data_IF_425703559096
#
_entry.id   IF_425703559096
#
_cell.length_a   1.000
_cell.length_b   1.000
_cell.length_c   1.000
_cell.angle_alpha   90.00
_cell.angle_beta   90.00
_cell.angle_gamma   90.00
#
_symmetry.space_group_name_H-M   'P 1'
#
loop_
_entity.id
_entity.type
_entity.pdbx_description
1 polymer ?
#
# COMPACT_ATOMS: atom_id res chain seq x y z
N UNK A 1 16.00 65.59 -1.42
CA UNK A 1 15.84 65.51 0.10
C UNK A 1 15.32 64.07 -0.30
N UNK A 2 14.49 63.82 -1.04
CA UNK A 2 13.65 62.08 -1.19
C UNK A 2 14.92 60.67 -0.92
N UNK A 3 16.04 61.05 -1.26
CA UNK A 3 17.10 60.18 -1.19
C UNK A 3 17.68 59.82 0.10
N UNK A 4 17.47 60.73 0.96
CA UNK A 4 18.30 60.91 2.52
C UNK A 4 16.69 59.99 3.57
N UNK A 5 15.76 60.57 3.03
CA UNK A 5 14.53 59.90 3.83
C UNK A 5 14.87 58.15 3.66
N UNK A 6 14.91 57.97 2.61
CA UNK A 6 14.94 56.42 1.84
C UNK A 6 15.74 55.41 2.49
N UNK A 7 17.34 56.07 2.27
CA UNK A 7 18.33 55.37 3.62
C UNK A 7 17.93 55.56 4.83
N UNK A 8 17.81 56.46 5.56
CA UNK A 8 17.10 56.58 6.71
C UNK A 8 16.11 55.53 7.42
N UNK A 9 15.01 55.24 6.07
CA UNK A 9 13.80 54.56 6.62
C UNK A 9 14.00 52.82 6.25
N UNK A 10 15.76 52.79 5.40
CA UNK A 10 15.68 51.25 5.41
C UNK A 10 16.79 51.13 6.19
N UNK A 11 17.69 51.95 7.00
CA UNK A 11 18.48 51.63 8.09
C UNK A 11 17.48 51.70 9.42
N UNK A 12 16.15 51.87 9.23
CA UNK A 12 15.40 51.43 10.24
C UNK A 12 14.41 50.48 10.50
N UNK A 13 14.12 49.79 9.31
CA UNK A 13 13.80 48.44 9.02
C UNK A 13 14.57 47.64 8.83
N UNK A 14 16.12 47.96 8.92
CA UNK A 14 17.22 47.03 9.46
C UNK A 14 16.97 46.72 11.34
N UNK A 15 17.23 47.67 11.47
CA UNK A 15 17.18 47.92 13.04
C UNK A 15 16.08 46.87 13.67
N UNK A 16 14.99 47.31 13.19
CA UNK A 16 13.62 46.38 13.67
C UNK A 16 13.47 45.16 13.26
N UNK A 17 14.04 44.96 12.29
CA UNK A 17 14.36 43.38 11.78
C UNK A 17 15.34 42.86 12.62
N UNK A 18 16.82 43.10 13.71
CA UNK A 18 17.35 43.01 14.19
C UNK A 18 16.49 42.71 15.83
N UNK A 19 16.04 43.84 15.66
CA UNK A 19 14.65 44.01 17.02
C UNK A 19 13.89 42.58 17.23
N UNK A 20 12.96 42.46 16.15
CA UNK A 20 12.00 40.87 15.98
C UNK A 20 13.39 39.85 16.18
N UNK A 21 14.21 39.84 15.91
CA UNK A 21 14.92 38.16 16.02
C UNK A 21 15.25 38.11 17.45
N UNK A 22 15.00 39.27 18.57
CA UNK A 22 15.86 39.39 19.52
C UNK A 22 14.36 38.77 20.79
N UNK A 23 13.09 39.06 20.26
CA UNK A 23 12.05 38.20 20.50
C UNK A 23 12.39 36.61 20.81
N UNK A 24 13.19 36.05 20.28
CA UNK A 24 13.22 34.35 21.10
C UNK A 24 13.45 33.97 22.16
N UNK A 25 12.51 33.94 22.90
CA UNK A 25 12.74 34.05 24.69
C UNK A 25 11.39 33.32 24.78
N UNK A 26 12.03 31.53 24.85
CA UNK A 26 11.13 30.86 25.70
C UNK A 26 9.98 29.66 25.02
N UNK A 27 10.26 29.33 24.36
CA UNK A 27 9.45 27.45 24.47
C UNK A 27 9.78 26.49 23.70
N UNK A 28 11.14 26.13 22.94
CA UNK A 28 11.10 25.33 22.10
C UNK A 28 11.80 24.27 23.10
N UNK A 29 10.87 23.27 23.82
CA UNK A 29 11.19 22.47 24.47
C UNK A 29 10.21 20.66 24.45
N UNK A 30 9.24 21.02 23.24
CA UNK A 30 7.71 20.26 23.47
C UNK A 30 8.11 18.95 22.60
N UNK A 31 9.10 18.87 21.58
CA UNK A 31 9.15 18.11 20.35
C UNK A 31 10.01 16.74 20.77
N UNK A 32 11.33 16.92 21.45
CA UNK A 32 12.15 15.97 21.69
C UNK A 32 11.68 14.89 22.58
N UNK A 33 11.86 14.13 21.87
CA UNK A 33 11.43 12.63 22.03
C UNK A 33 13.07 11.39 22.85
N UNK A 34 12.93 11.74 24.16
CA UNK A 34 14.38 10.43 24.31
C UNK A 34 13.52 9.12 25.19
N UNK A 35 14.69 8.06 25.35
CA UNK A 35 14.25 6.95 26.05
C UNK A 35 15.80 6.52 26.14
N UNK A 36 15.77 5.76 27.51
CA UNK A 36 17.27 5.16 28.08
C UNK A 36 16.88 4.00 27.95
N UNK A 37 18.04 3.18 27.51
CA UNK A 37 17.85 1.80 26.61
C UNK A 37 18.49 1.07 27.95
N UNK A 38 17.81 -0.38 28.03
CA UNK A 38 18.02 -1.48 29.36
C UNK A 38 19.47 -1.31 29.12
N UNK A 39 20.35 -1.29 28.44
CA UNK A 39 21.15 -0.94 28.59
C UNK A 39 22.48 0.32 29.05
N UNK A 40 21.16 1.54 29.13
CA UNK A 40 21.64 2.56 29.87
C UNK A 40 22.42 3.61 28.89
N UNK A 41 21.77 3.64 27.43
CA UNK A 41 22.27 4.39 26.40
C UNK A 41 20.90 5.16 26.65
N UNK A 42 21.44 6.34 26.33
CA UNK A 42 20.39 7.60 26.47
C UNK A 42 20.01 7.81 25.10
N UNK A 43 19.28 7.66 24.34
CA UNK A 43 18.80 8.00 22.64
C UNK A 43 17.43 8.90 22.90
N UNK A 44 17.92 10.49 21.95
CA UNK A 44 16.92 11.33 21.70
C UNK A 44 16.70 11.37 20.51
N UNK A 45 15.23 11.64 20.00
CA UNK A 45 14.75 11.57 18.67
C UNK A 45 14.01 13.00 18.16
N UNK A 46 14.34 13.40 17.20
CA UNK A 46 14.04 14.80 16.83
C UNK A 46 13.10 14.95 15.85
N UNK A 47 13.62 13.48 15.34
CA UNK A 47 12.34 13.12 13.62
C UNK A 47 12.18 11.86 13.81
N UNK A 48 10.66 11.63 13.38
CA UNK A 48 10.51 10.07 12.88
C UNK A 48 11.94 9.36 11.84
N UNK A 49 12.12 9.75 11.10
CA UNK A 49 13.19 9.27 10.12
C UNK A 49 14.51 8.81 11.04
N UNK A 50 15.19 9.30 12.21
CA UNK A 50 16.06 9.33 12.81
C UNK A 50 15.37 7.79 14.07
N UNK A 51 14.20 7.95 14.54
CA UNK A 51 13.36 7.02 15.24
C UNK A 51 13.30 5.57 14.77
N UNK A 52 13.14 5.54 13.28
CA UNK A 52 13.20 4.45 12.60
C UNK A 52 14.53 3.77 11.83
N UNK A 53 15.17 5.02 11.82
CA UNK A 53 16.63 4.24 11.67
C UNK A 53 17.07 3.68 12.76
N UNK A 54 16.98 4.39 14.45
CA UNK A 54 17.35 3.60 15.30
C UNK A 54 16.58 1.91 15.61
N UNK A 55 15.23 1.85 15.25
CA UNK A 55 15.20 0.97 15.09
C UNK A 55 15.10 -0.34 14.26
N UNK A 56 15.29 0.34 13.12
CA UNK A 56 16.07 -0.73 12.06
C UNK A 56 17.13 -1.47 12.67
N UNK A 57 18.54 -0.24 13.29
CA UNK A 57 19.35 -0.87 13.61
C UNK A 57 19.14 -1.75 15.12
N UNK A 58 18.46 -1.51 16.12
CA UNK A 58 18.09 -2.37 17.21
C UNK A 58 17.88 -3.34 16.54
N UNK A 59 16.49 -3.81 15.77
CA UNK A 59 16.03 -5.34 15.12
C UNK A 59 17.16 -5.95 14.15
N UNK A 60 18.51 -4.99 13.82
CA UNK A 60 19.58 -5.47 13.37
C UNK A 60 20.69 -6.17 14.24
N UNK A 61 20.55 -5.56 15.26
CA UNK A 61 21.49 -6.16 16.72
C UNK A 61 20.56 -7.23 17.55
N UNK A 62 19.28 -7.66 17.42
CA UNK A 62 18.56 -8.79 18.11
C UNK A 62 18.48 -9.59 17.18
N UNK A 63 18.37 -9.32 15.85
CA UNK A 63 19.23 -10.66 14.59
C UNK A 63 20.42 -11.37 14.75
N UNK A 64 21.66 -10.53 14.84
CA UNK A 64 22.62 -11.02 15.42
C UNK A 64 23.01 -11.43 16.48
N UNK A 65 22.10 -11.21 17.96
CA UNK A 65 22.16 -11.82 18.89
C UNK A 65 21.43 -13.31 19.01
N UNK A 66 20.91 -13.01 18.53
CA UNK A 66 20.22 -14.21 17.79
C UNK A 66 20.66 -15.49 17.34
N UNK A 67 21.38 -14.78 16.60
CA UNK A 67 22.44 -15.65 15.87
C UNK A 67 23.74 -16.27 16.62
N UNK A 68 24.38 -15.25 17.30
CA UNK A 68 25.32 -15.46 19.07
C UNK A 68 24.86 -16.49 19.86
N UNK A 69 23.32 -17.27 19.74
CA UNK A 69 22.80 -17.61 20.77
C UNK A 69 23.00 -16.81 22.20
N UNK A 70 23.12 -15.52 21.99
CA UNK A 70 22.63 -14.79 23.14
C UNK A 70 21.29 -14.45 23.04
N UNK A 71 20.67 -15.06 24.64
CA UNK A 71 19.17 -14.96 23.95
C UNK A 71 18.64 -14.06 25.09
N UNK A 72 19.32 -13.81 26.38
CA UNK A 72 19.27 -12.87 27.51
C UNK A 72 19.24 -11.10 26.77
N UNK A 73 20.43 -10.78 25.98
CA UNK A 73 20.35 -9.88 25.34
C UNK A 73 19.74 -9.26 24.04
N UNK A 74 19.06 -10.89 23.49
CA UNK A 74 18.18 -10.26 22.25
C UNK A 74 17.07 -9.96 23.22
N UNK A 75 16.31 -10.13 24.60
CA UNK A 75 14.97 -10.12 25.01
C UNK A 75 14.99 -8.81 25.37
N UNK A 76 16.32 -8.32 25.96
CA UNK A 76 16.39 -7.09 26.91
C UNK A 76 16.58 -6.11 25.60
N UNK A 77 17.23 -6.55 24.39
CA UNK A 77 17.35 -5.46 22.75
C UNK A 77 15.61 -5.53 22.81
N UNK A 78 14.91 -6.60 21.94
CA UNK A 78 13.84 -6.50 21.88
C UNK A 78 12.34 -5.36 22.95
N UNK A 79 13.07 -5.54 24.31
CA UNK A 79 12.15 -4.36 24.99
C UNK A 79 12.11 -3.39 24.78
N UNK A 80 13.57 -2.66 24.47
CA UNK A 80 14.14 -1.30 23.59
C UNK A 80 13.21 -1.29 22.50
N UNK A 81 13.22 -2.00 21.50
CA UNK A 81 12.52 -1.92 20.03
C UNK A 81 11.43 -1.91 20.64
N UNK A 82 10.34 -2.26 21.25
CA UNK A 82 9.40 -2.32 21.48
C UNK A 82 8.96 -0.83 22.40
N UNK A 83 9.80 -0.69 22.95
CA UNK A 83 9.44 1.15 23.86
C UNK A 83 9.88 2.24 22.55
N UNK A 84 11.08 1.92 21.52
CA UNK A 84 10.86 2.63 20.33
C UNK A 84 9.96 2.65 19.42
N UNK A 85 9.13 1.42 19.02
CA UNK A 85 8.10 1.62 18.16
C UNK A 85 7.08 2.30 19.18
N UNK A 86 6.90 2.30 20.61
CA UNK A 86 5.58 3.30 20.92
C UNK A 86 5.89 4.61 20.85
N UNK A 87 7.10 4.86 20.72
CA UNK A 87 7.19 6.31 20.44
C UNK A 87 6.76 6.75 19.02
N UNK A 88 6.38 5.90 18.10
CA UNK A 88 5.76 6.52 16.74
C UNK A 88 4.35 7.24 16.78
N UNK A 89 3.85 6.73 17.94
CA UNK A 89 2.90 7.60 18.56
C UNK A 89 2.77 9.20 18.69
N UNK A 90 4.09 9.46 19.27
CA UNK A 90 4.35 11.29 19.33
C UNK A 90 4.93 11.34 18.19
N UNK A 91 5.56 10.72 17.28
CA UNK A 91 6.47 11.46 16.20
C UNK A 91 5.55 11.22 14.93
N UNK A 92 4.95 12.31 14.23
CA UNK A 92 4.22 12.00 12.89
C UNK A 92 4.94 11.80 11.50
N UNK A 93 4.23 10.63 10.62
CA UNK A 93 4.77 10.13 9.51
C UNK A 93 4.80 10.67 8.67
N UNK A 94 6.13 11.09 7.80
CA UNK A 94 6.22 11.83 6.55
C UNK A 94 4.24 11.99 5.85
N UNK A 95 4.24 11.03 5.67
CA UNK A 95 2.45 11.02 4.75
C UNK A 95 1.59 11.83 5.94
N UNK A 96 1.69 11.76 7.36
CA UNK A 96 0.26 12.36 8.14
C UNK A 96 1.21 13.94 7.83
N UNK A 97 2.23 14.19 8.13
CA UNK A 97 2.63 15.61 7.96
C UNK A 97 2.50 16.48 6.79
N UNK A 98 2.45 15.40 5.17
CA UNK A 98 1.86 15.84 4.19
C UNK A 98 0.56 16.30 4.12
N UNK A 99 -0.48 15.37 4.50
CA UNK A 99 -1.62 15.52 5.20
C UNK A 99 -2.28 16.49 5.84
N UNK A 100 -1.42 16.90 6.43
CA UNK A 100 -1.80 17.79 7.75
C UNK A 100 -1.64 19.36 6.94
N UNK A 101 -0.21 19.06 6.06
CA UNK A 101 0.10 20.28 5.49
C UNK A 101 -0.88 21.24 4.40
N UNK A 102 -1.28 19.74 3.38
CA UNK A 102 -2.53 19.92 2.73
C UNK A 102 -3.67 20.24 3.29
N UNK A 103 -4.32 20.37 4.32
CA UNK A 103 -5.32 20.42 4.89
C UNK A 103 -5.23 22.23 5.66
N UNK A 104 -3.85 22.39 5.96
CA UNK A 104 -3.38 23.55 6.36
C UNK A 104 -3.58 24.64 5.11
N UNK A 105 -3.32 24.40 4.03
CA UNK A 105 -2.89 24.78 2.73
C UNK A 105 -4.23 25.21 2.44
N UNK A 106 -5.25 24.46 2.62
CA UNK A 106 -6.30 24.57 1.83
C UNK A 106 -6.99 25.45 3.47
N UNK A 107 -7.21 25.46 4.38
CA UNK A 107 -7.99 26.19 5.60
C UNK A 107 -7.36 27.92 5.06
N UNK A 108 -5.87 27.59 5.06
CA UNK A 108 -5.45 29.34 4.58
C UNK A 108 -6.03 29.52 3.37
N UNK A 109 -6.23 28.82 2.57
CA UNK A 109 -6.93 29.66 1.16
C UNK A 109 -8.29 29.72 1.75
N UNK A 110 -9.16 28.99 2.64
CA UNK A 110 -10.37 29.48 3.31
C UNK A 110 -10.65 31.00 3.81
N UNK A 111 -9.28 30.73 4.52
CA UNK A 111 -9.67 32.37 5.40
C UNK A 111 -9.19 33.32 4.66
N UNK A 112 -8.37 32.94 3.47
CA UNK A 112 -8.02 34.37 2.62
C UNK A 112 -9.29 34.76 1.56
N UNK A 113 -9.87 33.55 1.26
CA UNK A 113 -11.45 34.17 0.82
C UNK A 113 -12.44 34.67 1.49
N UNK A 114 -12.29 34.04 2.93
CA UNK A 114 -13.18 34.78 4.03
C UNK A 114 -12.94 36.07 4.53
N UNK A 115 -11.91 36.94 3.89
CA UNK A 115 -11.41 37.78 4.30
C UNK A 115 -11.04 37.86 5.54
N UNK A 116 -10.18 36.20 6.51
CA UNK A 116 -9.91 36.26 7.70
C UNK A 116 -8.41 36.38 7.41
N UNK A 117 -8.07 37.90 6.97
CA UNK A 117 -6.25 37.76 7.15
C UNK A 117 -5.50 37.49 7.88
N UNK A 118 -5.88 37.95 9.20
CA UNK A 118 -5.26 37.48 10.84
C UNK A 118 -4.93 35.85 11.36
N UNK A 119 -6.32 35.46 10.96
CA UNK A 119 -6.15 33.64 10.56
C UNK A 119 -5.27 33.01 9.71
N UNK A 120 -5.11 33.65 8.57
CA UNK A 120 -4.45 33.35 7.19
C UNK A 120 -3.03 33.75 7.43
N UNK A 121 -2.75 34.47 8.19
CA UNK A 121 -0.98 34.95 8.81
C UNK A 121 -1.25 34.02 9.43
N UNK A 122 -1.37 33.50 10.93
CA UNK A 122 -1.19 32.47 11.91
C UNK A 122 -1.20 31.36 11.29
N UNK A 123 -2.06 30.66 9.95
CA UNK A 123 -1.73 29.59 9.48
C UNK A 123 -0.74 29.53 8.12
N UNK A 124 -0.39 30.27 8.33
CA UNK A 124 1.05 30.49 6.93
C UNK A 124 2.38 30.63 7.94
N UNK A 125 2.33 30.92 8.91
CA UNK A 125 3.09 30.55 9.75
C UNK A 125 3.63 28.96 10.22
N UNK A 126 2.13 28.45 10.67
CA UNK A 126 2.15 26.85 10.87
C UNK A 126 2.65 26.08 9.72
N UNK A 127 2.48 26.71 8.24
CA UNK A 127 2.84 25.88 7.35
C UNK A 127 4.08 26.03 7.20
N UNK A 128 4.88 27.27 7.46
CA UNK A 128 6.57 27.24 7.12
C UNK A 128 7.16 26.23 7.79
N UNK A 129 6.22 26.56 9.30
CA UNK A 129 7.24 25.48 10.47
C UNK A 129 6.65 24.05 9.81
N UNK A 130 5.86 23.57 9.47
CA UNK A 130 5.31 22.28 9.22
C UNK A 130 6.48 21.77 7.51
N UNK A 131 6.38 22.62 6.61
CA UNK A 131 7.49 23.03 6.03
C UNK A 131 8.54 22.45 6.03
N UNK A 132 9.24 23.63 7.27
CA UNK A 132 10.71 23.22 7.97
C UNK A 132 10.79 21.83 8.18
N UNK A 133 10.11 20.95 8.99
CA UNK A 133 9.95 19.82 9.53
C UNK A 133 9.79 18.47 8.45
N UNK A 134 9.00 18.94 7.40
CA UNK A 134 8.73 18.13 6.45
C UNK A 134 10.04 17.77 5.44
N UNK A 135 10.58 18.97 5.39
CA UNK A 135 11.99 18.85 4.57
C UNK A 135 13.75 18.27 5.28
N UNK A 136 13.16 18.52 7.13
CA UNK A 136 14.26 18.20 7.75
C UNK A 136 13.94 16.14 7.62
N UNK A 137 12.89 16.13 7.67
CA UNK A 137 12.26 14.45 7.83
C UNK A 137 12.39 13.96 6.55
N UNK A 138 12.23 14.35 5.03
CA UNK A 138 12.55 14.04 3.97
C UNK A 138 14.18 14.07 3.89
N UNK A 139 14.98 14.83 4.18
CA UNK A 139 16.31 14.76 3.84
C UNK A 139 17.09 13.50 4.88
N UNK A 140 16.47 12.85 5.85
CA UNK A 140 17.00 12.10 6.67
C UNK A 140 16.05 10.29 6.27
N UNK A 141 15.40 10.65 5.30
CA UNK A 141 15.36 9.04 4.47
C UNK A 141 16.19 9.06 3.69
N UNK A 142 16.57 7.49 2.95
CA UNK A 142 17.46 7.33 2.00
C UNK A 142 16.76 8.01 1.30
N UNK A 143 17.48 7.94 -0.01
CA UNK A 143 16.42 8.54 -1.20
C UNK A 143 15.79 7.10 -1.88
N UNK A 144 14.70 7.54 -2.93
CA UNK A 144 14.03 6.42 -3.40
C UNK A 144 15.01 6.27 -4.57
N UNK A 145 15.18 4.44 -4.79
CA UNK A 145 15.91 4.15 -5.99
C UNK A 145 15.70 5.38 -7.30
N UNK A 146 16.85 6.24 -7.74
CA UNK A 146 16.19 7.04 -8.61
C UNK A 146 15.50 6.21 -9.97
N UNK A 147 14.31 6.27 -9.96
CA UNK A 147 13.73 5.98 -11.23
C UNK A 147 14.18 6.65 -12.48
N UNK A 148 14.82 6.04 -13.22
CA UNK A 148 15.41 6.17 -14.81
C UNK A 148 14.44 6.84 -15.59
N UNK A 149 14.15 7.93 -15.23
CA UNK A 149 13.47 8.83 -16.53
C UNK A 149 13.15 8.47 -17.72
N UNK A 150 11.76 8.17 -17.90
CA UNK A 150 11.61 7.76 -19.19
C UNK A 150 10.10 7.27 -19.49
N UNK A 151 8.93 7.96 -19.29
CA UNK A 151 7.85 7.96 -20.28
C UNK A 151 6.30 8.77 -19.63
N UNK A 152 6.20 9.41 -20.46
CA UNK A 152 4.52 10.36 -20.73
C UNK A 152 3.49 9.89 -19.75
N UNK A 153 3.07 10.56 -18.96
CA UNK A 153 1.85 10.54 -18.16
C UNK A 153 0.89 11.01 -19.18
N UNK A 154 -0.07 9.82 -19.15
CA UNK A 154 -1.63 10.16 -20.20
C UNK A 154 -2.37 9.54 -18.83
N UNK A 155 -2.46 11.34 -17.91
CA UNK A 155 -4.63 11.53 -18.07
C UNK A 155 -4.93 10.06 -16.90
N UNK A 156 -4.71 10.29 -15.56
CA UNK A 156 -5.34 9.60 -14.45
C UNK A 156 -6.67 10.08 -14.99
N UNK A 157 -7.94 9.61 -15.05
CA UNK A 157 -9.65 10.15 -14.58
C UNK A 157 -9.49 9.36 -13.38
N UNK A 158 -9.79 9.88 -12.52
CA UNK A 158 -10.33 10.07 -10.65
C UNK A 158 -11.05 8.94 -10.61
N UNK A 159 -11.00 8.04 -9.75
CA UNK A 159 -11.91 7.02 -8.88
C UNK A 159 -12.57 8.04 -7.81
N UNK A 160 -14.08 8.28 -7.28
CA UNK A 160 -14.56 8.57 -6.41
C UNK A 160 -14.93 7.50 -5.17
N UNK A 161 -14.54 7.95 -4.04
CA UNK A 161 -14.73 7.31 -2.61
C UNK A 161 -16.46 7.48 -2.28
N UNK A 162 -16.38 5.90 -1.85
CA UNK A 162 -17.59 5.74 -0.92
C UNK A 162 -18.98 5.80 -1.05
N UNK A 163 -19.76 4.71 -0.68
CA UNK A 163 -21.02 4.50 0.61
C UNK A 163 -20.68 3.38 1.17
N UNK A 164 -21.20 3.12 2.56
CA UNK A 164 -22.40 3.24 3.76
C UNK A 164 -22.84 2.12 3.01
N UNK A 165 -23.05 1.41 4.34
CA UNK A 165 -24.05 0.28 5.07
C UNK A 165 -25.62 0.15 4.38
N UNK A 166 -25.98 -0.93 4.16
CA UNK A 166 -27.53 -0.81 4.67
C UNK A 166 -27.65 -2.52 5.08
N UNK A 167 -28.40 -3.07 6.00
CA UNK A 167 -28.56 -4.09 6.50
C UNK A 167 -29.76 -4.86 5.67
N UNK A 168 -29.86 -6.04 5.93
CA UNK A 168 -31.06 -7.40 5.62
C UNK A 168 -32.90 -6.52 4.96
N UNK A 169 -33.01 -7.78 4.38
CA UNK A 169 -34.06 -8.81 4.56
C UNK A 169 -34.30 -9.33 3.78
N UNK A 170 -35.10 -10.81 3.47
CA UNK A 170 -35.23 -11.79 2.48
C UNK A 170 -36.86 -11.25 2.50
N UNK A 171 -37.63 -11.36 1.05
CA UNK A 171 -39.11 -12.23 0.78
C UNK A 171 -39.08 -12.89 -0.47
N UNK A 172 -39.86 -13.96 0.19
CA UNK A 172 -40.05 -15.29 -1.39
C UNK A 172 -40.90 -15.06 -2.09
N UNK A 173 -41.41 -15.51 -3.18
CA UNK A 173 -42.30 -16.68 -3.67
C UNK A 173 -43.11 -15.40 -4.20
N UNK A 174 -43.53 -16.42 -5.96
CA UNK A 174 -44.93 -17.01 -6.00
C UNK A 174 -44.49 -16.53 -7.84
N UNK A 175 -44.52 -18.11 -8.63
CA UNK A 175 -44.95 -19.19 -8.80
C UNK A 175 -46.18 -18.48 -9.76
N UNK A 176 -46.38 -18.83 -11.06
CA UNK A 176 -47.16 -19.34 -12.06
C UNK A 176 -46.98 -19.81 -13.07
N UNK A 177 -47.11 -20.96 -13.35
CA UNK A 177 -47.45 -21.67 -14.82
C UNK A 177 -48.97 -21.58 -15.33
N UNK A 178 -49.38 -22.14 -16.22
CA UNK A 178 -48.81 -23.03 -17.46
C UNK A 178 -49.11 -22.83 -18.96
N UNK A 179 -48.73 -23.32 -20.01
CA UNK A 179 -49.52 -23.82 -21.24
C UNK A 179 -48.54 -24.87 -22.37
N UNK A 180 -48.65 -26.15 -21.92
CA UNK A 180 -48.82 -26.92 -23.38
C UNK A 180 -48.18 -26.91 -24.71
N UNK A 181 -47.11 -27.61 -25.45
CA UNK A 181 -46.73 -28.58 -26.42
C UNK A 181 -46.35 -27.95 -27.81
N UNK A 182 -45.90 -28.99 -28.52
CA UNK A 182 -46.28 -30.48 -28.80
C UNK A 182 -44.90 -31.27 -29.33
N UNK A 183 -44.96 -32.35 -29.25
CA UNK A 183 -43.69 -33.18 -29.26
C UNK A 183 -43.09 -34.19 -30.70
N UNK A 184 -42.04 -34.59 -30.65
CA UNK A 184 -41.61 -35.50 -31.82
C UNK A 184 -40.45 -36.57 -31.52
N UNK A 185 -40.33 -37.78 -32.02
CA UNK A 185 -40.18 -38.53 -31.96
C UNK A 185 -38.94 -39.60 -31.71
N UNK A 186 -38.42 -40.56 -31.04
CA UNK A 186 -37.70 -42.16 -30.64
C UNK A 186 -35.93 -42.26 -31.23
N UNK A 187 -35.70 -42.25 -30.52
CA UNK A 187 -34.57 -43.66 -30.71
C UNK A 187 -33.98 -44.44 -29.69
N UNK A 188 -33.31 -45.33 -29.22
CA UNK A 188 -33.47 -46.41 -27.86
C UNK A 188 -31.92 -46.49 -27.82
N UNK A 189 -31.56 -46.88 -26.55
CA UNK A 189 -30.38 -47.38 -25.94
C UNK A 189 -29.61 -46.52 -24.80
N UNK A 190 -29.26 -47.38 -23.72
CA UNK A 190 -28.89 -48.28 -22.79
C UNK A 190 -29.43 -47.95 -21.19
N UNK A 191 -29.60 -49.58 -20.77
CA UNK A 191 -29.35 -49.32 -18.99
C UNK A 191 -28.15 -49.09 -18.02
N UNK A 192 -27.92 -48.02 -17.80
CA UNK A 192 -27.47 -48.21 -16.22
C UNK A 192 -27.60 -46.64 -15.71
N UNK A 193 -27.57 -47.30 -13.99
CA UNK A 193 -28.56 -46.94 -13.66
C UNK A 193 -28.39 -45.24 -12.89
N UNK A 194 -28.57 -44.37 -11.71
CA UNK A 194 -28.52 -43.38 -11.83
C UNK A 194 -26.96 -42.48 -10.83
N UNK A 195 -26.26 -42.53 -12.17
CA UNK A 195 -24.25 -42.08 -11.61
C UNK A 195 -24.76 -40.71 -12.07
N UNK A 196 -24.88 -40.07 -10.50
CA UNK A 196 -24.81 -38.40 -11.16
C UNK A 196 -23.60 -38.22 -11.61
N UNK A 197 -23.33 -38.01 -13.00
CA UNK A 197 -22.10 -37.91 -13.28
C UNK A 197 -22.29 -36.36 -13.61
N UNK A 198 -21.76 -35.87 -12.14
CA UNK A 198 -21.31 -34.31 -11.68
C UNK A 198 -20.17 -34.28 -12.76
N UNK A 199 -20.21 -33.08 -13.75
CA UNK A 199 -19.13 -32.57 -14.69
C UNK A 199 -18.79 -31.33 -13.84
N UNK A 200 -17.69 -30.84 -14.53
CA UNK A 200 -17.19 -29.55 -13.83
C UNK A 200 -17.79 -28.59 -14.00
N UNK A 201 -18.85 -28.29 -14.77
CA UNK A 201 -20.13 -27.10 -14.86
C UNK A 201 -20.68 -27.10 -13.85
N UNK A 202 -21.35 -28.30 -13.30
CA UNK A 202 -22.33 -28.42 -11.97
C UNK A 202 -21.48 -28.10 -10.86
N UNK A 203 -20.04 -27.75 -10.55
CA UNK A 203 -19.26 -27.22 -9.19
C UNK A 203 -19.16 -25.55 -9.42
N UNK A 204 -19.83 -25.30 -10.46
CA UNK A 204 -19.72 -23.37 -10.83
C UNK A 204 -18.68 -22.71 -10.41
N UNK A 205 -17.49 -23.21 -11.24
CA UNK A 205 -16.49 -22.41 -10.74
C UNK A 205 -16.49 -21.02 -11.19
N UNK A 206 -15.34 -20.34 -10.24
CA UNK A 206 -15.46 -19.31 -10.34
C UNK A 206 -14.81 -18.50 -11.93
N UNK A 207 -15.32 -16.94 -11.94
CA UNK A 207 -14.62 -16.44 -12.95
C UNK A 207 -13.20 -16.43 -12.86
N UNK A 208 -12.03 -16.92 -13.28
CA UNK A 208 -10.37 -16.63 -13.61
C UNK A 208 -10.31 -15.11 -13.50
N UNK A 209 -9.40 -14.80 -12.70
CA UNK A 209 -8.17 -13.55 -13.29
C UNK A 209 -7.60 -14.23 -14.01
N UNK A 210 -7.78 -12.67 -15.24
CA UNK A 210 -6.77 -13.17 -16.28
C UNK A 210 -5.81 -11.76 -16.71
N UNK A 211 -5.09 -12.37 -17.11
CA UNK A 211 -3.33 -11.49 -17.48
C UNK A 211 -2.69 -11.49 -18.34
N UNK A 212 -2.06 -10.72 -19.16
CA UNK A 212 -1.18 -11.03 -20.33
C UNK A 212 0.14 -11.58 -19.60
N UNK A 213 1.11 -12.55 -20.23
CA UNK A 213 2.39 -13.04 -20.00
C UNK A 213 3.55 -12.54 -20.23
N UNK A 214 3.48 -10.85 -20.48
CA UNK A 214 4.34 -9.88 -20.64
C UNK A 214 4.92 -9.29 -19.16
N UNK A 215 3.36 -9.09 -18.45
CA UNK A 215 2.74 -8.04 -17.23
C UNK A 215 4.13 -8.38 -16.16
N UNK A 216 4.32 -7.41 -15.46
CA UNK A 216 5.29 -7.54 -14.46
C UNK A 216 4.72 -8.62 -13.50
N UNK A 217 5.68 -9.37 -12.69
CA UNK A 217 5.22 -9.92 -11.23
C UNK A 217 4.36 -8.96 -10.50
N UNK A 218 5.00 -7.98 -10.26
CA UNK A 218 4.06 -7.09 -8.93
C UNK A 218 2.94 -6.33 -9.82
N UNK A 219 2.59 -6.20 -10.96
CA UNK A 219 1.24 -6.10 -11.49
C UNK A 219 0.29 -7.05 -11.24
N UNK A 220 0.43 -8.45 -11.51
CA UNK A 220 -0.07 -9.52 -11.15
C UNK A 220 -0.30 -9.55 -9.71
N UNK A 221 0.67 -9.62 -9.14
CA UNK A 221 0.35 -9.55 -7.24
C UNK A 221 -0.37 -8.87 -6.51
N UNK A 222 0.02 -7.56 -7.09
CA UNK A 222 -1.25 -6.76 -7.10
C UNK A 222 -2.81 -6.82 -7.12
N UNK A 223 -2.96 -7.24 -8.40
CA UNK A 223 -4.21 -7.97 -9.15
C UNK A 223 -4.86 -8.61 -8.02
N UNK A 224 -4.14 -9.78 -7.70
CA UNK A 224 -4.45 -11.25 -7.39
C UNK A 224 -5.21 -10.48 -5.61
N UNK A 225 -4.00 -9.74 -5.02
CA UNK A 225 -4.33 -9.14 -3.22
C UNK A 225 -5.39 -8.38 -3.47
N UNK A 226 -5.80 -7.46 -4.28
CA UNK A 226 -7.01 -6.98 -4.56
C UNK A 226 -8.17 -7.18 -5.17
N UNK A 227 -8.05 -8.32 -5.92
CA UNK A 227 -9.59 -8.80 -5.83
C UNK A 227 -9.43 -10.14 -5.32
N UNK A 228 -8.89 -10.52 -4.26
CA UNK A 228 -8.47 -11.65 -3.26
C UNK A 228 -9.08 -13.15 -4.31
N UNK A 229 -7.69 -12.99 -5.06
CA UNK A 229 -7.87 -14.50 -6.38
C UNK A 229 -6.55 -15.15 -5.87
N UNK A 230 -6.72 -16.34 -5.73
CA UNK A 230 -4.94 -17.28 -4.98
C UNK A 230 -4.51 -17.35 -6.67
N UNK A 231 -5.30 -16.94 -7.83
CA UNK A 231 -4.21 -17.91 -9.16
C UNK A 231 -5.12 -16.66 -10.29
N UNK A 232 -4.02 -16.42 -11.20
CA UNK A 232 -3.97 -15.64 -12.43
C UNK A 232 -3.66 -16.34 -13.50
N UNK A 233 -4.93 -16.44 -14.34
CA UNK A 233 -4.71 -17.19 -15.99
C UNK A 233 -3.43 -15.96 -17.20
N UNK A 234 -2.57 -16.93 -17.56
CA UNK A 234 -1.74 -15.75 -18.12
C UNK A 234 -2.38 -15.88 -19.78
N UNK A 235 -2.45 -15.39 -20.40
CA UNK A 235 -2.79 -15.34 -21.78
C UNK A 235 -1.86 -14.96 -22.72
N UNK A 236 -0.91 -16.16 -23.57
CA UNK A 236 -0.13 -15.34 -24.90
C UNK A 236 -0.99 -14.49 -25.57
N UNK A 237 0.06 -14.00 -26.48
CA UNK A 237 -0.24 -13.12 -27.91
C UNK A 237 -0.95 -13.34 -28.56
N UNK A 238 -1.47 -14.98 -28.88
CA UNK A 238 -2.01 -15.17 -29.67
C UNK A 238 -3.09 -16.00 -28.80
N UNK A 239 -3.88 -15.28 -28.12
CA UNK A 239 -4.93 -15.81 -27.11
C UNK A 239 -5.35 -16.88 -26.83
N UNK A 240 -4.22 -18.26 -26.67
CA UNK A 240 -3.98 -19.10 -25.76
C UNK A 240 -3.81 -19.12 -24.59
N UNK A 241 -3.88 -20.22 -23.18
CA UNK A 241 -3.65 -19.90 -22.31
C UNK A 241 -2.17 -20.45 -22.50
N UNK A 242 -1.10 -19.48 -21.96
CA UNK A 242 0.28 -19.36 -21.86
C UNK A 242 0.66 -20.17 -20.12
N UNK A 243 -0.03 -19.88 -19.96
CA UNK A 243 0.27 -20.01 -18.07
C UNK A 243 -0.53 -20.00 -16.83
N UNK A 244 0.00 -20.33 -15.89
CA UNK A 244 -0.86 -20.16 -14.63
C UNK A 244 0.67 -19.44 -13.29
N UNK A 245 -0.29 -18.31 -12.74
CA UNK A 245 0.47 -17.68 -11.49
C UNK A 245 0.12 -17.85 -10.48
N UNK A 246 0.64 -18.50 -9.42
CA UNK A 246 -0.16 -18.48 -8.11
C UNK A 246 1.36 -17.95 -6.42
N UNK A 247 0.53 -18.36 -5.53
CA UNK A 247 1.33 -18.07 -4.52
C UNK A 247 2.52 -18.46 -4.40
N UNK A 248 2.46 -19.94 -4.74
CA UNK A 248 3.74 -20.65 -4.89
C UNK A 248 4.98 -20.61 -5.72
N UNK A 249 4.22 -20.15 -6.90
CA UNK A 249 5.11 -19.80 -7.93
C UNK A 249 5.84 -18.37 -7.34
N UNK A 250 5.39 -17.17 -7.03
CA UNK A 250 5.67 -16.07 -6.43
C UNK A 250 6.65 -15.96 -5.00
N UNK A 251 6.39 -17.36 -4.28
CA UNK A 251 7.12 -17.50 -2.71
C UNK A 251 8.68 -18.14 -3.88
N UNK A 252 8.47 -19.26 -4.19
CA UNK A 252 9.13 -20.06 -4.42
C UNK A 252 10.69 -19.98 -5.64
N UNK A 253 10.01 -18.74 -7.04
CA UNK A 253 10.54 -18.93 -7.56
C UNK A 253 10.97 -17.11 -7.42
N UNK A 254 10.15 -15.90 -7.04
CA UNK A 254 10.55 -14.79 -6.92
C UNK A 254 10.70 -14.47 -5.50
N UNK A 255 10.22 -14.53 -5.17
CA UNK A 255 11.07 -14.34 -3.11
C UNK A 255 12.17 -15.14 -2.88
N UNK A 256 11.90 -16.13 -3.19
CA UNK A 256 13.41 -17.56 -2.31
C UNK A 256 14.32 -17.02 -3.24
N UNK A 257 14.75 -16.33 -4.29
CA UNK A 257 16.09 -16.10 -5.58
C UNK A 257 16.00 -14.54 -5.50
N UNK A 258 15.15 -13.86 -4.49
CA UNK A 258 15.51 -12.40 -4.67
C UNK A 258 15.70 -11.80 -5.72
N UNK A 259 14.82 -11.88 -6.47
CA UNK A 259 14.30 -11.52 -7.79
C UNK A 259 13.41 -10.69 -7.82
N UNK A 260 13.23 -9.19 -8.37
CA UNK A 260 12.74 -8.21 -8.33
C UNK A 260 11.36 -8.05 -9.10
N UNK A 261 10.42 -8.13 -8.85
CA UNK A 261 8.90 -8.16 -9.10
C UNK A 261 8.70 -7.36 -9.80
N UNK A 262 9.44 -6.09 -10.09
CA UNK A 262 9.05 -4.97 -10.47
C UNK A 262 9.53 -4.90 -12.20
N UNK A 263 10.38 -5.54 -12.22
CA UNK A 263 10.69 -5.48 -13.58
C UNK A 263 11.01 -7.07 -14.08
N UNK A 264 10.86 -7.96 -13.64
CA UNK A 264 11.02 -9.36 -13.97
C UNK A 264 9.33 -9.35 -14.42
N UNK A 265 9.29 -10.08 -15.80
CA UNK A 265 7.85 -10.47 -16.68
C UNK A 265 7.68 -11.47 -15.89
N UNK A 266 6.34 -11.92 -15.76
CA UNK A 266 5.76 -13.53 -15.43
C UNK A 266 5.50 -14.56 -15.82
N UNK A 267 6.07 -14.19 -17.41
CA UNK A 267 6.58 -15.34 -18.45
C UNK A 267 8.12 -16.37 -17.40
N UNK A 268 8.66 -15.68 -16.94
CA UNK A 268 9.74 -16.14 -16.25
C UNK A 268 9.73 -17.04 -15.67
N UNK A 269 8.45 -16.67 -14.29
CA UNK A 269 8.34 -17.59 -13.22
C UNK A 269 6.88 -18.44 -13.18
N UNK A 270 5.96 -18.15 -14.18
CA UNK A 270 4.89 -18.66 -14.11
C UNK A 270 4.91 -20.01 -14.43
N UNK A 271 3.75 -20.92 -14.20
CA UNK A 271 3.52 -22.65 -14.57
C UNK A 271 3.30 -22.53 -15.90
N UNK A 272 4.19 -23.24 -17.16
CA UNK A 272 3.91 -23.12 -18.43
C UNK A 272 2.99 -24.18 -18.12
N UNK A 273 2.43 -23.72 -19.41
CA UNK A 273 1.38 -25.16 -20.51
C UNK A 273 0.11 -26.08 -18.92
N UNK A 274 -0.19 -25.73 -18.33
CA UNK A 274 -0.87 -26.38 -17.12
C UNK A 274 -2.25 -27.10 -17.77
N UNK A 275 -2.25 -28.17 -17.41
CA UNK A 275 -3.54 -29.04 -17.48
C UNK A 275 -4.83 -28.76 -17.22
N UNK A 276 -5.56 -28.89 -18.57
CA UNK A 276 -6.82 -28.26 -18.27
C UNK A 276 -7.92 -29.45 -18.73
N UNK A 277 -8.98 -28.83 -17.79
CA UNK A 277 -10.36 -29.62 -18.01
C UNK A 277 -11.98 -28.94 -18.53
N UNK A 278 -12.07 -29.50 -19.33
CA UNK A 278 -13.43 -28.60 -19.60
C UNK A 278 -14.36 -28.79 -18.88
N UNK A 279 -15.56 -28.04 -19.22
CA UNK A 279 -16.64 -28.11 -18.66
C UNK A 279 -18.07 -28.99 -18.64
N UNK A 280 -17.08 -29.81 -19.47
CA UNK A 280 -18.26 -31.15 -19.80
C UNK A 280 -17.62 -32.19 -19.21
N UNK A 281 -16.10 -32.00 -18.39
CA UNK A 281 -15.69 -33.47 -18.42
C UNK A 281 -16.49 -34.25 -16.93
N UNK A 282 -16.12 -35.11 -16.67
CA UNK A 282 -16.14 -35.58 -15.29
C UNK A 282 -15.71 -34.95 -13.79
N UNK A 283 -16.35 -34.46 -13.05
CA UNK A 283 -15.92 -33.71 -11.99
C UNK A 283 -14.93 -34.71 -11.05
N UNK A 284 -15.45 -36.37 -10.99
CA UNK A 284 -13.89 -37.11 -10.88
C UNK A 284 -12.84 -37.35 -11.44
N UNK A 285 -13.09 -37.19 -12.76
CA UNK A 285 -11.68 -37.43 -13.49
C UNK A 285 -10.88 -35.65 -13.08
N UNK A 286 -11.81 -34.94 -13.70
CA UNK A 286 -10.43 -33.63 -12.99
C UNK A 286 -10.30 -33.54 -11.90
N UNK A 287 -10.72 -34.06 -10.98
CA UNK A 287 -10.35 -34.69 -9.53
C UNK A 287 -8.99 -35.44 -9.72
N UNK A 288 -9.09 -36.58 -10.56
CA UNK A 288 -7.72 -37.37 -10.48
C UNK A 288 -6.75 -36.94 -11.23
N UNK A 289 -6.81 -35.99 -12.17
CA UNK A 289 -5.99 -35.03 -12.55
C UNK A 289 -5.17 -34.20 -11.82
N UNK A 290 -5.88 -33.63 -10.80
CA UNK A 290 -5.04 -32.97 -9.78
C UNK A 290 -4.69 -33.45 -8.66
N UNK A 291 -4.77 -34.82 -8.45
CA UNK A 291 -4.16 -35.30 -7.30
C UNK A 291 -3.01 -36.56 -8.21
N UNK A 292 -2.42 -36.83 -9.50
CA UNK A 292 -1.26 -37.37 -10.05
C UNK A 292 -0.40 -36.46 -10.01
#
# INVERSE_FOLDING_TARGET
NTFFQISDLEKKLEVEKEKTAEVSGDDDQEDKVSMVTLSGQEMSFESRGELEKAIKEMTSVVSKAVAAKEFRKADDTQKDVDALIKLREKLPSVFELEKQLKVMKQDMDKAIKAKKFALAEELHDDVEKLEMRLKTERALQPPPPKDLAGRDTHSVKSVPVVATVASAASVRSAATTPAKQPVLPKQPLEVSGPSSDKTVKHLRPSRPLSATEDESILSITQMLATKRGNAALLVGPTGGLAGILTDTDVTRRVVAKDIDPATTSVNEVMTPNPTCVTMGDSALDALSTMVE
#
